data_IF_277135341836
#
_entry.id   IF_277135341836
#
_cell.length_a   1.000
_cell.length_b   1.000
_cell.length_c   1.000
_cell.angle_alpha   90.00
_cell.angle_beta   90.00
_cell.angle_gamma   90.00
#
_symmetry.space_group_name_H-M   'P 1'
#
loop_
_entity.id
_entity.type
_entity.pdbx_description
1 polymer ?
#
# COMPACT_ATOMS: atom_id res chain seq x y z
N UNK A 1 -8.59 -24.12 -90.00
CA UNK A 1 -8.03 -22.94 -89.26
C UNK A 1 -8.65 -22.43 -87.77
N UNK A 2 -9.93 -22.49 -88.08
CA UNK A 2 -10.47 -21.79 -86.98
C UNK A 2 -10.53 -22.47 -85.26
N UNK A 3 -9.96 -23.76 -85.36
CA UNK A 3 -10.16 -24.71 -83.96
C UNK A 3 -8.56 -23.93 -83.17
N UNK A 4 -7.77 -23.93 -84.45
CA UNK A 4 -6.37 -23.73 -83.78
C UNK A 4 -6.22 -22.31 -83.06
N UNK A 5 -7.22 -21.06 -83.69
CA UNK A 5 -7.01 -19.84 -83.05
C UNK A 5 -7.80 -20.25 -81.81
N UNK A 6 -8.80 -20.59 -81.88
CA UNK A 6 -9.22 -20.90 -79.97
C UNK A 6 -8.46 -21.27 -79.52
N UNK A 7 -7.56 -22.86 -79.46
CA UNK A 7 -6.68 -22.94 -78.80
C UNK A 7 -6.29 -22.17 -78.69
N UNK A 8 -5.37 -21.51 -79.08
CA UNK A 8 -4.76 -20.09 -78.45
C UNK A 8 -4.85 -19.09 -78.13
N UNK A 9 -6.01 -18.85 -78.20
CA UNK A 9 -6.63 -17.91 -76.96
C UNK A 9 -7.18 -18.39 -75.91
N UNK A 10 -7.63 -19.99 -75.64
CA UNK A 10 -7.76 -20.20 -74.33
C UNK A 10 -6.50 -20.79 -73.44
N UNK A 11 -5.26 -20.92 -74.75
CA UNK A 11 -3.91 -20.92 -73.93
C UNK A 11 -3.73 -19.49 -73.63
N UNK A 12 -3.79 -18.40 -73.70
CA UNK A 12 -3.16 -17.09 -73.59
C UNK A 12 -4.11 -16.43 -72.55
N UNK A 13 -5.50 -17.28 -71.98
CA UNK A 13 -6.87 -16.48 -71.32
C UNK A 13 -5.98 -17.47 -69.92
N UNK A 14 -5.85 -19.35 -69.84
CA UNK A 14 -5.40 -19.60 -69.20
C UNK A 14 -4.13 -19.01 -68.19
N UNK A 15 -3.10 -18.51 -69.14
CA UNK A 15 -2.01 -17.83 -69.04
C UNK A 15 -2.04 -16.70 -67.84
N UNK A 16 -3.15 -15.96 -68.80
CA UNK A 16 -3.50 -14.65 -67.63
C UNK A 16 -4.18 -14.93 -66.52
N UNK A 17 -4.76 -16.13 -66.17
CA UNK A 17 -5.69 -16.44 -65.12
C UNK A 17 -4.56 -17.11 -64.12
N UNK A 18 -3.52 -17.20 -64.55
CA UNK A 18 -2.74 -18.48 -64.11
C UNK A 18 -1.95 -17.00 -63.08
N UNK A 19 -1.23 -16.21 -63.71
CA UNK A 19 -0.68 -15.11 -63.66
C UNK A 19 -1.46 -13.95 -62.66
N UNK A 20 -2.70 -13.77 -62.88
CA UNK A 20 -3.68 -13.13 -62.27
C UNK A 20 -3.68 -13.46 -60.46
N UNK A 21 -3.62 -14.85 -60.74
CA UNK A 21 -4.40 -15.84 -59.34
C UNK A 21 -2.91 -15.68 -58.79
N UNK A 22 -1.24 -16.15 -59.12
CA UNK A 22 -0.08 -16.00 -58.50
C UNK A 22 0.13 -14.42 -57.74
N UNK A 23 -0.22 -13.59 -58.90
CA UNK A 23 0.14 -12.13 -58.36
C UNK A 23 -1.28 -12.02 -56.98
N UNK A 24 -2.42 -12.43 -57.30
CA UNK A 24 -3.64 -12.15 -55.82
C UNK A 24 -2.84 -13.08 -54.82
N UNK A 25 -2.13 -14.10 -55.17
CA UNK A 25 -1.37 -14.80 -53.71
C UNK A 25 -0.63 -13.81 -53.10
N UNK A 26 0.36 -13.84 -54.16
CA UNK A 26 1.38 -12.70 -53.48
C UNK A 26 0.84 -11.87 -52.77
N UNK A 27 0.13 -11.28 -53.64
CA UNK A 27 -0.73 -10.23 -52.59
C UNK A 27 -0.55 -10.46 -51.23
N UNK A 28 -1.73 -11.47 -51.01
CA UNK A 28 -2.34 -11.98 -49.72
C UNK A 28 -1.57 -12.30 -48.82
N UNK A 29 -0.41 -12.74 -49.18
CA UNK A 29 0.46 -13.34 -48.49
C UNK A 29 1.64 -12.42 -47.98
N UNK A 30 1.47 -11.23 -48.43
CA UNK A 30 2.25 -9.95 -48.03
C UNK A 30 1.55 -9.14 -47.27
N UNK A 31 0.12 -9.19 -47.24
CA UNK A 31 -0.82 -8.63 -46.83
C UNK A 31 -0.95 -9.32 -45.31
N UNK A 32 -1.20 -10.04 -45.42
CA UNK A 32 -1.36 -11.52 -44.01
C UNK A 32 0.16 -11.05 -43.61
N UNK A 33 1.85 -11.08 -43.58
CA UNK A 33 2.57 -10.74 -43.19
C UNK A 33 2.74 -9.47 -42.62
N UNK A 34 2.32 -8.51 -43.19
CA UNK A 34 2.41 -7.15 -43.02
C UNK A 34 1.05 -6.79 -41.48
N UNK A 35 0.04 -7.78 -41.68
CA UNK A 35 -0.77 -7.85 -40.72
C UNK A 35 -0.37 -7.96 -39.49
N UNK A 36 0.32 -9.37 -39.72
CA UNK A 36 0.94 -10.40 -38.25
C UNK A 36 2.26 -9.76 -37.58
N UNK A 37 3.07 -8.69 -38.35
CA UNK A 37 3.91 -7.83 -38.05
C UNK A 37 3.53 -6.77 -36.82
N UNK A 38 2.25 -6.23 -37.66
CA UNK A 38 1.74 -4.71 -36.76
C UNK A 38 1.14 -5.73 -35.98
N UNK A 39 0.78 -6.76 -35.97
CA UNK A 39 0.27 -7.37 -34.81
C UNK A 39 1.00 -8.04 -33.75
N UNK A 40 2.27 -8.16 -33.88
CA UNK A 40 2.90 -8.43 -33.16
C UNK A 40 4.17 -7.24 -32.54
N UNK A 41 4.16 -6.04 -33.42
CA UNK A 41 4.48 -4.81 -32.47
C UNK A 41 3.93 -4.56 -31.85
N UNK A 42 2.36 -4.68 -32.11
CA UNK A 42 1.57 -3.80 -30.82
C UNK A 42 1.32 -4.48 -29.81
N UNK A 43 1.34 -6.23 -29.50
CA UNK A 43 1.33 -6.99 -28.45
C UNK A 43 2.70 -6.34 -27.67
N UNK A 44 3.85 -6.06 -28.34
CA UNK A 44 5.33 -5.55 -27.69
C UNK A 44 5.33 -4.56 -26.83
N UNK A 45 4.40 -3.75 -27.65
CA UNK A 45 4.13 -2.16 -27.04
C UNK A 45 3.38 -2.31 -26.15
N UNK A 46 1.83 -3.23 -25.65
CA UNK A 46 0.92 -3.19 -24.79
C UNK A 46 1.89 -3.88 -23.79
N UNK A 47 2.97 -5.06 -24.20
CA UNK A 47 3.52 -5.62 -22.83
C UNK A 47 4.54 -4.83 -22.22
N UNK A 48 4.95 -3.46 -23.06
CA UNK A 48 6.34 -2.74 -22.83
C UNK A 48 5.10 -1.70 -21.33
N UNK A 49 4.06 -1.40 -22.04
CA UNK A 49 3.33 0.08 -21.26
C UNK A 49 2.59 -1.36 -19.95
N UNK A 50 2.58 -2.37 -20.18
CA UNK A 50 1.92 -3.15 -18.76
C UNK A 50 2.63 -3.45 -17.66
N UNK A 51 4.27 -3.77 -18.83
CA UNK A 51 5.88 -3.54 -17.58
C UNK A 51 5.55 -2.20 -16.94
N UNK A 52 5.89 -1.22 -17.65
CA UNK A 52 5.58 0.21 -16.98
C UNK A 52 4.90 0.42 -15.83
N UNK A 53 4.02 0.29 -16.18
CA UNK A 53 2.93 0.53 -14.77
C UNK A 53 2.58 -0.53 -13.72
N UNK A 54 3.36 -1.86 -14.53
CA UNK A 54 3.17 -2.46 -12.92
C UNK A 54 4.62 -1.84 -11.63
N UNK A 55 5.39 -1.92 -12.76
CA UNK A 55 7.13 -1.32 -12.23
C UNK A 55 6.37 0.16 -11.47
N UNK A 56 6.07 1.21 -11.92
CA UNK A 56 5.95 2.32 -11.25
C UNK A 56 4.85 1.56 -10.28
N UNK A 57 3.64 0.74 -9.97
CA UNK A 57 2.92 0.62 -9.10
C UNK A 57 3.47 -0.02 -7.90
N UNK A 58 4.67 -0.94 -8.57
CA UNK A 58 5.43 -1.67 -7.56
C UNK A 58 6.38 -0.31 -6.70
N UNK A 59 6.83 0.75 -7.07
CA UNK A 59 7.78 1.81 -6.70
C UNK A 59 6.93 2.44 -5.65
N UNK A 60 5.46 2.88 -6.50
CA UNK A 60 4.64 3.67 -5.52
C UNK A 60 4.25 3.04 -4.68
N UNK A 61 4.32 1.67 -4.62
CA UNK A 61 3.86 0.96 -3.20
C UNK A 61 5.40 0.80 -2.08
N UNK A 62 6.71 0.56 -2.89
CA UNK A 62 7.44 1.05 -1.80
C UNK A 62 7.60 2.32 -1.30
N UNK A 63 7.42 3.04 -1.89
CA UNK A 63 7.33 4.68 -1.45
C UNK A 63 6.21 4.83 -0.34
N UNK A 64 4.89 4.05 -0.63
CA UNK A 64 4.33 4.98 0.58
C UNK A 64 4.54 3.55 1.71
N UNK A 65 5.43 2.63 1.33
CA UNK A 65 5.74 1.85 2.47
C UNK A 65 6.67 2.38 3.19
N UNK A 66 7.65 2.80 2.73
CA UNK A 66 8.97 3.82 3.23
C UNK A 66 8.37 5.11 4.15
N UNK A 67 7.50 5.66 3.26
CA UNK A 67 6.94 7.10 4.28
C UNK A 67 6.32 6.24 5.35
N UNK A 68 5.55 5.37 5.36
CA UNK A 68 4.64 4.96 6.89
C UNK A 68 5.83 4.46 7.86
N UNK A 69 7.11 4.15 7.07
CA UNK A 69 8.20 3.53 8.55
C UNK A 69 8.75 4.81 8.87
N UNK A 70 8.85 6.01 7.96
CA UNK A 70 9.51 6.94 8.21
C UNK A 70 8.53 8.22 9.35
N UNK A 71 6.87 7.70 9.02
CA UNK A 71 6.38 8.65 10.15
C UNK A 71 6.49 7.48 11.17
N UNK A 72 6.09 6.46 11.64
CA UNK A 72 6.04 5.89 12.71
C UNK A 72 7.40 6.02 13.51
N UNK A 73 8.65 5.94 12.96
CA UNK A 73 9.76 6.54 13.13
C UNK A 73 9.97 8.12 14.35
N UNK A 74 9.56 8.89 13.20
CA UNK A 74 9.45 9.97 13.59
C UNK A 74 8.33 10.00 14.86
N UNK A 75 7.08 9.76 14.91
CA UNK A 75 5.97 9.38 16.51
C UNK A 75 6.87 8.88 17.28
N UNK A 76 7.66 8.14 17.07
CA UNK A 76 8.73 6.75 18.21
C UNK A 76 9.66 7.97 18.52
N UNK A 77 9.76 8.85 17.89
CA UNK A 77 11.16 9.60 18.34
C UNK A 77 10.32 10.80 19.15
N UNK A 78 9.16 11.19 18.60
CA UNK A 78 8.49 12.28 19.83
C UNK A 78 8.07 11.79 20.94
N UNK A 79 7.74 10.40 21.14
CA UNK A 79 7.24 10.05 22.34
C UNK A 79 8.37 10.10 22.90
N UNK A 80 9.51 9.86 22.48
CA UNK A 80 10.47 9.21 23.13
C UNK A 80 11.09 10.83 23.45
N UNK A 81 11.27 12.00 23.29
CA UNK A 81 11.12 13.19 23.55
C UNK A 81 9.98 13.36 24.59
N UNK A 82 9.19 13.48 24.52
CA UNK A 82 7.93 13.82 25.48
C UNK A 82 8.04 13.08 26.33
N UNK A 83 8.70 12.24 26.76
CA UNK A 83 9.16 11.12 27.75
C UNK A 83 10.11 11.67 28.82
N UNK A 84 11.41 12.17 27.95
CA UNK A 84 12.66 12.88 28.70
C UNK A 84 12.21 14.36 28.95
N UNK A 85 11.30 15.04 28.32
CA UNK A 85 10.79 16.48 28.77
C UNK A 85 9.81 16.05 30.10
N UNK A 86 9.17 14.98 30.20
CA UNK A 86 8.61 14.77 31.12
C UNK A 86 9.29 14.34 32.51
N UNK A 87 10.27 13.55 32.25
CA UNK A 87 11.10 13.12 33.33
C UNK A 87 12.15 14.29 33.65
N UNK A 88 12.16 15.44 32.60
CA UNK A 88 13.25 16.50 32.84
C UNK A 88 12.04 17.43 33.96
N UNK A 89 11.07 17.85 33.56
CA UNK A 89 9.97 18.72 34.17
C UNK A 89 9.60 18.19 35.66
N UNK A 90 9.50 16.80 36.10
CA UNK A 90 9.23 16.29 37.43
C UNK A 90 10.38 16.24 38.33
N UNK A 91 11.66 16.45 37.78
CA UNK A 91 12.97 16.66 38.02
C UNK A 91 13.03 18.44 39.23
N UNK A 92 13.06 18.88 37.99
CA UNK A 92 12.80 20.35 37.90
C UNK A 92 11.50 20.83 39.11
N UNK A 93 10.44 20.12 38.95
CA UNK A 93 9.60 20.43 39.77
C UNK A 93 9.69 20.20 40.97
N UNK A 94 10.46 18.93 41.29
CA UNK A 94 10.83 18.53 43.05
C UNK A 94 12.13 19.19 43.25
N UNK A 95 13.25 19.82 42.19
CA UNK A 95 14.03 20.51 42.97
C UNK A 95 14.24 21.91 43.08
N UNK A 96 13.05 22.47 42.66
CA UNK A 96 12.63 24.17 42.72
C UNK A 96 12.11 24.65 43.86
N UNK A 97 11.41 23.61 44.64
CA UNK A 97 10.73 23.81 45.81
C UNK A 97 9.70 24.64 46.21
N UNK A 98 9.20 24.79 44.51
CA UNK A 98 7.56 25.56 44.95
C UNK A 98 6.29 24.30 45.14
N UNK A 99 6.71 24.35 47.03
CA UNK A 99 5.38 23.61 47.02
C UNK A 99 4.09 25.25 47.29
N UNK A 100 3.85 25.80 45.84
CA UNK A 100 2.88 26.49 45.65
C UNK A 100 1.98 25.62 44.98
N UNK A 101 1.22 24.91 46.01
CA UNK A 101 -0.40 24.68 46.18
C UNK A 101 -0.90 24.49 43.96
N UNK A 102 -0.14 23.45 43.94
CA UNK A 102 -0.57 22.99 42.19
C UNK A 102 -1.71 21.40 42.89
N UNK A 103 -3.14 21.58 42.51
CA UNK A 103 -3.56 21.11 42.88
C UNK A 103 -3.49 20.38 41.48
N UNK A 104 -3.92 19.34 41.43
CA UNK A 104 -3.33 18.18 40.04
C UNK A 104 -2.25 17.44 39.38
N UNK A 105 -0.68 18.13 39.17
CA UNK A 105 0.35 17.28 39.07
C UNK A 105 0.83 16.46 39.80
N UNK A 106 0.13 15.97 40.66
CA UNK A 106 0.63 14.21 41.25
C UNK A 106 0.59 13.12 40.20
N UNK A 107 0.86 12.86 39.13
CA UNK A 107 1.27 12.04 38.18
C UNK A 107 2.83 11.51 38.48
N UNK A 108 3.10 11.20 39.64
CA UNK A 108 4.55 10.59 40.03
C UNK A 108 3.84 9.36 40.02
N UNK A 109 4.68 8.71 38.92
CA UNK A 109 4.86 7.44 38.41
C UNK A 109 4.57 6.47 39.82
N UNK A 110 3.32 6.27 40.68
CA UNK A 110 3.58 5.81 41.57
C UNK A 110 3.78 4.22 41.00
N UNK A 111 4.34 3.53 41.71
CA UNK A 111 4.38 2.16 41.00
C UNK A 111 3.30 1.13 41.38
N UNK A 112 2.62 1.14 40.11
CA UNK A 112 1.89 0.33 39.66
C UNK A 112 0.37 0.19 40.94
N UNK A 113 0.15 1.21 41.69
CA UNK A 113 -0.61 1.07 42.85
C UNK A 113 -2.20 1.55 42.14
N UNK A 114 -2.50 0.07 41.67
CA UNK A 114 -4.34 -0.02 41.00
C UNK A 114 -4.53 1.19 40.95
N UNK A 115 -4.64 1.53 39.46
CA UNK A 115 -5.48 2.46 38.70
C UNK A 115 -7.15 2.02 39.09
N UNK A 116 -7.65 2.96 40.33
CA UNK A 116 -8.84 2.58 40.55
C UNK A 116 -9.63 2.11 39.67
N UNK A 117 -9.33 2.01 38.56
CA UNK A 117 -9.98 1.46 37.24
C UNK A 117 -9.31 0.28 36.47
N UNK A 118 -10.00 -0.57 37.16
CA UNK A 118 -8.79 -1.88 36.00
C UNK A 118 -9.91 -2.09 34.62
N UNK A 119 -9.32 -0.73 33.67
CA UNK A 119 -10.10 -1.62 32.61
C UNK A 119 -9.75 -2.45 31.63
N UNK A 120 -8.54 -3.59 31.94
CA UNK A 120 -7.89 -4.30 31.73
C UNK A 120 -9.38 -5.14 30.66
N UNK A 121 -9.87 -5.52 31.10
CA UNK A 121 -11.24 -6.39 30.89
C UNK A 121 -11.96 -5.73 29.73
N UNK A 122 -12.42 -4.59 29.65
CA UNK A 122 -13.35 -3.72 29.07
C UNK A 122 -13.45 -3.84 26.99
N UNK A 123 -14.50 -4.23 26.89
CA UNK A 123 -14.76 -4.12 25.22
C UNK A 123 -13.84 -3.02 24.75
N UNK A 124 -13.55 -2.62 23.71
CA UNK A 124 -14.15 -1.33 22.80
C UNK A 124 -14.93 -0.24 22.82
N UNK A 125 -15.97 -1.01 22.51
CA UNK A 125 -17.16 -0.18 22.83
C UNK A 125 -18.08 0.45 24.26
N UNK A 126 -17.23 -0.53 25.16
CA UNK A 126 -17.29 -0.18 26.45
C UNK A 126 -16.60 1.22 26.72
N UNK A 127 -15.54 1.02 26.59
CA UNK A 127 -14.49 2.29 26.82
C UNK A 127 -14.74 3.50 25.80
N UNK A 128 -15.53 3.05 24.80
CA UNK A 128 -16.22 4.27 23.91
C UNK A 128 -17.33 4.83 24.25
N UNK A 129 -18.01 4.00 24.92
CA UNK A 129 -19.06 4.57 25.53
C UNK A 129 -19.30 5.31 26.78
N UNK A 130 -18.15 4.79 27.71
CA UNK A 130 -17.52 5.46 28.96
C UNK A 130 -17.05 7.13 28.33
N UNK A 131 -16.12 7.03 27.30
CA UNK A 131 -15.83 8.28 27.24
C UNK A 131 -17.06 9.46 26.59
N UNK A 132 -18.10 8.56 25.72
CA UNK A 132 -19.10 9.86 25.47
C UNK A 132 -20.16 10.06 26.76
N UNK A 133 -20.01 9.22 27.34
CA UNK A 133 -21.32 9.41 28.43
C UNK A 133 -20.89 10.08 30.01
N UNK A 134 -19.62 9.49 30.45
CA UNK A 134 -18.96 9.52 31.78
C UNK A 134 -18.36 11.03 31.69
N UNK A 135 -18.42 11.82 33.00
CA UNK A 135 -17.53 13.03 33.01
C UNK A 135 -16.81 13.06 34.42
N UNK A 136 -16.28 11.50 34.73
CA UNK A 136 -15.25 11.41 36.02
C UNK A 136 -13.84 11.25 34.65
N UNK A 137 -13.33 12.02 35.05
CA UNK A 137 -11.71 12.73 34.87
C UNK A 137 -11.07 11.89 34.89
N UNK A 138 -10.97 10.92 36.10
CA UNK A 138 -10.16 9.69 36.41
C UNK A 138 -10.35 8.57 35.41
N UNK A 139 -11.66 8.55 35.30
CA UNK A 139 -12.00 7.20 34.72
C UNK A 139 -11.86 7.51 33.56
N UNK A 140 -12.33 8.61 32.82
CA UNK A 140 -11.63 9.18 31.58
C UNK A 140 -10.01 8.55 31.00
N UNK A 141 -9.00 9.47 31.79
CA UNK A 141 -7.91 9.55 31.86
C UNK A 141 -7.60 7.66 31.87
N UNK A 142 -8.21 6.44 32.88
CA UNK A 142 -8.03 5.51 32.68
C UNK A 142 -8.20 4.97 31.42
N UNK A 143 -9.43 5.60 30.98
CA UNK A 143 -9.87 4.72 29.34
C UNK A 143 -8.58 5.00 28.64
N UNK A 144 -8.31 6.35 28.24
CA UNK A 144 -7.20 7.00 27.48
C UNK A 144 -5.82 5.96 27.76
N UNK A 145 -5.38 6.07 29.00
CA UNK A 145 -4.07 4.97 29.38
C UNK A 145 -4.37 3.28 28.58
N UNK A 146 -5.34 2.94 28.97
CA UNK A 146 -5.52 1.70 28.51
C UNK A 146 -5.48 1.32 27.15
N UNK A 147 -6.48 2.59 26.17
CA UNK A 147 -6.06 2.71 24.75
C UNK A 147 -4.77 2.40 24.26
N UNK A 148 -4.14 3.46 25.09
CA UNK A 148 -2.84 3.59 24.39
C UNK A 148 -1.98 2.22 24.85
N UNK A 149 -2.45 1.67 26.04
CA UNK A 149 -1.47 0.53 26.31
C UNK A 149 -1.47 -0.55 24.92
N UNK A 150 -3.32 -0.99 25.04
CA UNK A 150 -3.44 -1.60 23.74
C UNK A 150 -2.93 -1.43 22.56
N UNK A 151 -3.04 -0.36 21.96
CA UNK A 151 -1.99 0.24 21.07
C UNK A 151 -0.74 -0.13 20.92
N UNK A 152 0.28 0.31 21.67
CA UNK A 152 1.67 0.02 22.23
C UNK A 152 1.64 -1.65 21.72
N UNK A 153 0.93 -2.47 22.67
CA UNK A 153 1.13 -3.62 22.01
C UNK A 153 0.50 -4.00 20.74
N UNK A 154 -0.75 -3.80 20.21
CA UNK A 154 -0.45 -3.90 18.78
C UNK A 154 0.15 -3.48 17.54
N UNK A 155 1.34 -2.21 17.89
CA UNK A 155 1.71 -1.95 17.11
C UNK A 155 3.30 -2.59 17.43
N UNK A 156 3.84 -2.78 18.54
CA UNK A 156 4.52 -3.93 18.66
C UNK A 156 4.40 -5.12 17.94
N UNK A 157 3.21 -5.82 18.02
CA UNK A 157 2.87 -7.13 17.27
C UNK A 157 2.39 -6.86 16.04
N UNK A 158 2.54 -5.96 15.02
CA UNK A 158 1.89 -5.64 14.32
C UNK A 158 3.81 -5.58 13.20
N UNK A 159 4.46 -4.32 13.73
CA UNK A 159 5.95 -4.85 13.74
C UNK A 159 6.36 -6.24 13.43
N UNK A 160 6.53 -6.91 14.71
CA UNK A 160 6.92 -8.30 15.03
C UNK A 160 6.54 -9.60 14.01
N UNK A 161 5.34 -8.88 13.70
CA UNK A 161 4.69 -10.22 12.63
C UNK A 161 4.05 -9.55 11.27
N UNK A 162 4.70 -8.27 10.58
CA UNK A 162 5.19 -8.07 9.31
C UNK A 162 6.01 -8.70 8.63
N UNK A 163 7.00 -8.89 9.25
CA UNK A 163 8.07 -9.84 8.61
C UNK A 163 7.65 -11.23 8.20
N UNK A 164 6.61 -11.90 9.39
CA UNK A 164 6.55 -13.08 8.61
C UNK A 164 5.44 -13.31 7.79
N UNK A 165 4.97 -11.94 7.60
CA UNK A 165 3.39 -12.68 6.47
C UNK A 165 4.07 -12.53 4.96
N UNK A 166 5.83 -12.46 4.61
CA UNK A 166 6.08 -12.83 3.14
C UNK A 166 6.97 -13.54 3.69
N UNK A 167 6.89 -14.98 3.86
CA UNK A 167 7.22 -15.82 3.25
C UNK A 167 7.09 -15.95 1.82
N UNK A 168 8.67 -16.22 1.43
CA UNK A 168 9.20 -15.70 -0.37
C UNK A 168 7.89 -17.08 -1.10
N UNK A 169 6.85 -16.48 -1.77
CA UNK A 169 6.43 -17.34 -2.88
C UNK A 169 6.22 -16.32 -3.85
#
# INVERSE_FOLDING_TARGET
EAERLKKIQSELENEKNKKSNEDKRSAQDKEEFQQRSALVQRQREEEQLKGKLTAEESRRQKERQAQEFAEDARLAEVNERERRDYDLARRLALETGTEADLPHLHRSRRPAVNSKYDLSKHSYAELRDIINTSCDIELLDACREEFHRRLKVYHAWKVKNRKTKNPSA
#
